data_IF_635046078624
#
_entry.id   IF_635046078624
#
_cell.length_a   1.000
_cell.length_b   1.000
_cell.length_c   1.000
_cell.angle_alpha   90.00
_cell.angle_beta   90.00
_cell.angle_gamma   90.00
#
_symmetry.space_group_name_H-M   'P 1'
#
loop_
_entity.id
_entity.type
_entity.pdbx_description
1 polymer ?
#
# COMPACT_ATOMS: atom_id res chain seq x y z
N UNK A 1 25.39 4.74 -11.39
CA UNK A 1 26.59 4.61 -9.47
C UNK A 1 25.72 5.67 -8.67
N UNK A 2 24.66 5.74 -7.97
CA UNK A 2 24.10 6.67 -7.13
C UNK A 2 24.69 6.47 -5.80
N UNK A 3 25.52 6.86 -5.49
CA UNK A 3 26.22 7.29 -4.13
C UNK A 3 25.14 7.82 -2.92
N UNK A 4 24.70 7.34 -1.91
CA UNK A 4 23.72 8.81 -1.81
C UNK A 4 23.90 7.40 -0.25
N UNK A 5 24.35 8.98 0.40
CA UNK A 5 23.94 8.33 2.03
C UNK A 5 23.05 8.99 2.73
N UNK A 6 21.70 8.92 2.06
CA UNK A 6 20.47 8.80 2.83
C UNK A 6 20.42 7.45 3.76
N UNK A 7 19.54 8.34 4.88
CA UNK A 7 19.15 6.60 5.84
C UNK A 7 18.10 5.91 4.38
N UNK A 8 19.11 4.64 4.36
CA UNK A 8 17.64 4.15 3.55
C UNK A 8 16.77 3.50 4.25
N UNK A 9 15.50 4.13 4.05
CA UNK A 9 13.82 3.61 4.31
C UNK A 9 13.58 2.84 4.99
N UNK A 10 13.51 2.21 6.32
CA UNK A 10 12.84 1.08 6.82
C UNK A 10 11.57 0.74 7.25
N UNK A 11 11.27 -0.77 7.10
CA UNK A 11 9.77 -0.65 7.05
C UNK A 11 8.98 -0.13 8.66
N UNK A 12 9.88 0.20 9.60
CA UNK A 12 9.59 1.66 10.90
C UNK A 12 9.05 2.54 10.41
N UNK A 13 9.56 3.38 9.12
CA UNK A 13 9.36 4.66 9.23
C UNK A 13 8.28 4.89 8.06
N UNK A 14 7.59 3.89 7.69
CA UNK A 14 6.05 3.46 7.39
C UNK A 14 5.33 2.94 8.61
N UNK A 15 5.43 3.01 9.71
CA UNK A 15 4.59 2.06 10.68
C UNK A 15 3.14 3.01 11.06
N UNK A 16 2.23 2.58 10.53
CA UNK A 16 1.22 3.11 11.27
C UNK A 16 0.67 2.71 12.86
N UNK A 17 1.29 3.79 13.44
CA UNK A 17 1.22 3.77 15.24
C UNK A 17 -0.83 4.07 15.38
N UNK A 18 -1.23 4.57 15.19
CA UNK A 18 -2.75 4.49 15.09
C UNK A 18 -3.74 4.89 13.77
N UNK A 19 -4.93 4.49 14.14
CA UNK A 19 -5.77 4.71 12.49
C UNK A 19 -7.07 5.26 13.83
N UNK A 20 -7.14 6.61 13.52
CA UNK A 20 -8.28 7.55 14.06
C UNK A 20 -9.54 6.62 13.87
N UNK A 21 -10.54 6.50 14.66
CA UNK A 21 -11.77 5.91 14.81
C UNK A 21 -12.05 4.59 14.79
N UNK A 22 -10.46 3.85 15.02
CA UNK A 22 -10.81 2.43 15.13
C UNK A 22 -10.20 2.52 16.76
N UNK A 23 -11.93 1.26 17.00
CA UNK A 23 -11.79 1.00 18.49
C UNK A 23 -9.90 0.53 18.93
N UNK A 24 -9.71 0.26 20.21
CA UNK A 24 -8.32 -0.53 20.75
C UNK A 24 -8.33 -1.60 20.76
N UNK A 25 -9.54 -2.20 21.00
CA UNK A 25 -9.80 -3.59 20.95
C UNK A 25 -10.18 -4.14 19.52
N UNK A 26 -9.50 -3.73 18.65
CA UNK A 26 -9.24 -4.21 17.13
C UNK A 26 -8.35 -3.77 16.44
N UNK A 27 -6.82 -2.82 17.48
CA UNK A 27 -6.44 -2.48 17.07
C UNK A 27 -5.15 -3.40 16.60
N UNK A 28 -5.13 -5.06 16.89
CA UNK A 28 -3.97 -5.50 16.70
C UNK A 28 -3.56 -5.96 15.04
N UNK A 29 -4.32 -5.44 14.31
CA UNK A 29 -3.64 -5.42 12.90
C UNK A 29 -2.43 -4.69 12.55
N UNK A 30 -1.09 -4.90 12.24
CA UNK A 30 0.07 -4.11 11.95
C UNK A 30 -0.39 -3.74 10.49
N UNK A 31 -0.19 -2.50 10.64
CA UNK A 31 -0.18 -1.42 9.40
C UNK A 31 0.99 -0.68 8.84
N UNK A 32 1.16 -0.64 7.41
CA UNK A 32 2.66 0.12 7.28
C UNK A 32 2.34 1.05 5.89
N UNK A 33 2.13 2.07 5.67
CA UNK A 33 1.64 2.98 4.39
C UNK A 33 2.33 4.28 4.80
N UNK A 34 2.59 4.95 3.19
CA UNK A 34 3.27 6.29 2.57
C UNK A 34 3.66 6.02 1.37
N UNK A 35 5.22 6.63 1.57
CA UNK A 35 4.96 6.97 -0.04
C UNK A 35 6.46 6.46 -0.73
N UNK A 36 6.27 5.75 -1.92
CA UNK A 36 7.60 5.30 -2.44
C UNK A 36 7.53 6.15 -3.72
N UNK A 37 8.78 7.04 -4.25
CA UNK A 37 9.20 6.69 -5.89
C UNK A 37 9.13 6.28 -6.81
N UNK A 38 8.84 6.79 -8.03
CA UNK A 38 8.79 5.43 -9.01
C UNK A 38 10.26 6.19 -9.81
N UNK A 39 10.62 6.85 -9.34
CA UNK A 39 11.66 7.65 -10.59
C UNK A 39 12.91 8.28 -9.94
N UNK A 40 13.00 9.14 -10.69
CA UNK A 40 13.76 10.62 -10.08
C UNK A 40 12.58 11.24 -9.08
N UNK A 41 13.16 11.91 -8.40
CA UNK A 41 12.19 13.14 -7.98
C UNK A 41 11.09 13.61 -8.30
N UNK A 42 11.03 13.86 -9.57
CA UNK A 42 10.00 14.82 -10.68
C UNK A 42 8.84 13.61 -10.97
N UNK A 43 9.32 12.33 -11.26
CA UNK A 43 8.38 11.24 -11.65
C UNK A 43 7.65 10.76 -10.59
N UNK A 44 7.22 11.37 -9.65
CA UNK A 44 5.91 11.14 -8.38
C UNK A 44 6.39 9.99 -8.13
N UNK A 45 5.30 9.60 -6.72
CA UNK A 45 4.93 8.78 -5.70
C UNK A 45 4.33 8.26 -5.71
N UNK A 46 3.86 6.70 -5.86
CA UNK A 46 2.91 6.24 -5.12
C UNK A 46 2.71 5.64 -3.82
N UNK A 47 1.53 5.92 -3.18
CA UNK A 47 0.85 5.83 -1.87
C UNK A 47 0.13 4.40 -1.98
N UNK A 48 0.77 3.78 -0.98
CA UNK A 48 0.24 2.36 -0.45
C UNK A 48 0.14 2.42 1.32
N UNK A 49 -0.77 1.17 1.01
CA UNK A 49 -0.81 0.28 2.21
C UNK A 49 -1.51 -0.69 2.52
N UNK A 50 -0.43 -1.53 3.15
CA UNK A 50 0.26 -2.86 3.79
C UNK A 50 -0.82 -3.31 4.92
N UNK A 51 -1.25 -4.06 4.97
CA UNK A 51 -1.93 -4.67 6.34
C UNK A 51 -1.24 -6.24 6.60
N UNK A 52 -0.87 -6.41 7.42
CA UNK A 52 -0.43 -8.06 7.67
C UNK A 52 -1.75 -8.88 7.69
N UNK A 53 -1.24 -10.09 7.45
CA UNK A 53 -2.07 -11.03 7.51
C UNK A 53 -2.19 -11.38 9.59
N UNK A 54 -3.63 -11.87 9.61
CA UNK A 54 -4.12 -12.00 10.86
C UNK A 54 -3.75 -13.52 11.41
N UNK A 55 -3.58 -14.62 10.95
CA UNK A 55 -3.49 -15.72 11.10
C UNK A 55 -2.31 -16.59 10.93
N UNK A 56 -1.44 -16.88 11.61
CA UNK A 56 0.09 -17.83 11.47
C UNK A 56 0.22 -18.81 10.94
N UNK A 57 -0.32 -19.10 9.55
CA UNK A 57 -0.17 -20.03 8.38
C UNK A 57 1.23 -20.23 8.06
N UNK A 58 1.71 -21.39 7.42
CA UNK A 58 2.92 -22.35 7.00
C UNK A 58 3.67 -21.30 6.18
N UNK A 59 3.03 -20.51 5.48
CA UNK A 59 4.02 -19.26 4.67
C UNK A 59 3.19 -18.48 4.14
N UNK A 60 3.52 -16.74 4.81
CA UNK A 60 3.47 -15.54 4.08
C UNK A 60 2.95 -15.40 2.57
N UNK A 61 1.71 -14.92 2.31
CA UNK A 61 1.64 -14.32 1.16
C UNK A 61 0.98 -13.49 0.99
N UNK A 62 1.39 -12.64 0.23
CA UNK A 62 1.47 -11.05 -0.25
C UNK A 62 0.07 -10.97 -1.55
N UNK A 63 -1.27 -10.46 -1.35
CA UNK A 63 -1.93 -10.28 -2.54
C UNK A 63 -2.21 -8.50 -2.73
N UNK A 64 -1.17 -8.54 -3.78
CA UNK A 64 -1.47 -6.79 -4.43
C UNK A 64 -2.59 -6.81 -4.81
N UNK A 65 -3.45 -5.57 -4.48
CA UNK A 65 -4.72 -5.38 -4.62
C UNK A 65 -4.84 -4.14 -5.42
N UNK A 66 -5.05 -3.80 -6.53
CA UNK A 66 -5.29 -2.84 -7.73
C UNK A 66 -6.74 -2.31 -8.31
N UNK A 67 -7.37 -1.52 -7.53
CA UNK A 67 -8.58 -1.38 -8.71
C UNK A 67 -8.14 -0.23 -10.07
N UNK A 68 -9.40 -0.24 -10.52
CA UNK A 68 -9.11 -0.16 -12.18
C UNK A 68 -9.60 1.69 -12.37
N UNK A 69 -10.46 1.34 -13.57
CA UNK A 69 -10.96 2.97 -13.91
C UNK A 69 -10.37 3.24 -15.14
N UNK A 70 -8.95 3.59 -15.88
CA UNK A 70 -7.91 4.16 -14.74
C UNK A 70 -8.55 5.25 -13.81
N UNK A 71 -7.79 5.36 -12.77
CA UNK A 71 -7.51 6.65 -11.85
C UNK A 71 -8.18 6.59 -10.71
N UNK A 72 -8.74 5.03 -10.21
CA UNK A 72 -9.76 4.72 -9.08
C UNK A 72 -9.04 4.18 -7.93
N UNK A 73 -8.95 4.75 -7.13
CA UNK A 73 -7.99 4.43 -5.76
C UNK A 73 -8.45 3.15 -5.08
N UNK A 74 -6.90 2.41 -5.24
CA UNK A 74 -7.30 0.93 -4.48
C UNK A 74 -8.02 1.32 -3.23
N UNK A 75 -7.62 2.24 -2.66
CA UNK A 75 -8.30 2.50 -0.92
C UNK A 75 -9.60 1.87 -1.31
N UNK A 76 -10.33 1.83 -2.02
CA UNK A 76 -11.68 1.43 -2.46
C UNK A 76 -11.63 0.07 -2.35
N UNK A 77 -10.98 -0.77 -2.42
CA UNK A 77 -10.79 -2.22 -2.34
C UNK A 77 -10.06 -2.42 -0.81
N UNK A 78 -9.60 -1.46 -0.38
CA UNK A 78 -9.31 -1.51 1.51
C UNK A 78 -10.78 -1.26 2.14
N UNK A 79 -11.06 -0.48 1.85
CA UNK A 79 -12.73 0.38 2.75
C UNK A 79 -13.69 -0.41 2.44
N UNK A 80 -13.89 -0.93 0.89
CA UNK A 80 -15.13 -1.79 0.77
C UNK A 80 -14.85 -2.85 0.49
N UNK A 81 -14.00 -3.53 -0.26
CA UNK A 81 -14.01 -5.04 -0.59
C UNK A 81 -13.35 -5.73 -0.10
N UNK A 82 -12.14 -5.90 0.07
CA UNK A 82 -11.05 -7.17 0.82
C UNK A 82 -10.25 -6.67 2.08
N UNK A 83 -10.25 -5.33 2.04
CA UNK A 83 -9.45 -4.65 3.68
C UNK A 83 -9.92 -5.44 4.79
N UNK A 84 -9.16 -4.56 5.94
CA UNK A 84 -9.78 -5.36 7.10
C UNK A 84 -10.44 -4.80 7.78
N UNK A 85 -10.99 -3.45 7.27
CA UNK A 85 -12.04 -2.52 8.03
C UNK A 85 -13.29 -2.23 7.35
N UNK A 86 -14.54 -1.64 8.09
CA UNK A 86 -15.36 -0.99 7.46
C UNK A 86 -15.94 0.38 8.09
N UNK A 87 -16.12 1.10 7.20
CA UNK A 87 -17.13 2.20 7.94
C UNK A 87 -18.48 1.60 7.87
N UNK A 88 -19.23 1.73 9.30
CA UNK A 88 -20.21 1.25 10.02
C UNK A 88 -21.31 2.91 9.36
N UNK A 89 -20.85 3.94 9.66
CA UNK A 89 -20.96 5.32 9.74
C UNK A 89 -20.23 6.27 9.49
N UNK A 90 -20.66 7.17 9.69
CA UNK A 90 -19.24 8.96 9.56
C UNK A 90 -18.13 8.57 10.14
N UNK A 91 -18.08 8.00 11.52
CA UNK A 91 -17.65 8.06 13.28
C UNK A 91 -17.20 6.59 13.11
N UNK A 92 -17.66 5.77 12.88
CA UNK A 92 -17.87 3.92 13.75
C UNK A 92 -16.67 3.08 12.42
N UNK A 93 -15.61 3.00 12.68
CA UNK A 93 -15.01 1.77 11.95
C UNK A 93 -14.73 0.32 12.71
N UNK A 94 -15.55 -0.61 12.00
CA UNK A 94 -15.74 -1.58 12.50
C UNK A 94 -14.21 -2.99 11.85
N UNK A 95 -14.25 -4.10 12.22
CA UNK A 95 -13.48 -5.33 11.53
C UNK A 95 -14.19 -6.01 10.66
N UNK A 96 -13.99 -5.80 9.53
CA UNK A 96 -14.21 -6.93 8.49
C UNK A 96 -13.66 -8.30 8.40
N UNK A 97 -14.93 -9.18 9.13
CA UNK A 97 -14.88 -10.75 9.01
C UNK A 97 -14.67 -11.40 8.12
N UNK A 98 -15.43 -10.94 7.05
CA UNK A 98 -14.57 -11.78 5.73
C UNK A 98 -13.36 -10.89 4.69
N UNK A 99 -12.42 -10.21 5.65
CA UNK A 99 -11.30 -9.54 5.31
C UNK A 99 -10.45 -10.69 4.79
N UNK A 100 -9.82 -10.28 3.22
CA UNK A 100 -8.65 -11.47 2.96
C UNK A 100 -7.54 -11.40 3.77
N UNK A 101 -7.00 -10.21 4.82
CA UNK A 101 -6.04 -9.86 5.85
C UNK A 101 -6.09 -11.42 6.77
N UNK A 102 -7.03 -12.37 6.66
CA UNK A 102 -7.02 -13.26 7.74
C UNK A 102 -5.80 -14.62 7.46
N UNK A 103 -5.68 -14.59 6.14
CA UNK A 103 -5.20 -15.69 5.31
C UNK A 103 -3.50 -14.90 4.80
N UNK A 104 -3.89 -13.52 4.58
CA UNK A 104 -2.32 -13.53 3.23
C UNK A 104 -2.28 -11.50 3.83
N UNK A 105 -1.08 -11.26 3.68
CA UNK A 105 -0.75 -9.96 3.86
C UNK A 105 -1.68 -9.06 2.67
N UNK A 106 -1.98 -8.13 2.90
CA UNK A 106 -3.13 -6.78 1.51
C UNK A 106 -1.94 -5.82 1.86
N UNK A 107 -1.77 -5.83 0.10
CA UNK A 107 -0.93 -4.76 -0.22
C UNK A 107 -1.55 -3.39 -1.41
N UNK A 108 -2.40 -2.59 -0.86
CA UNK A 108 -3.05 -1.52 -1.37
C UNK A 108 -2.29 -0.74 -2.16
N UNK A 109 -2.67 -0.33 -3.44
CA UNK A 109 -1.18 0.40 -4.50
C UNK A 109 -2.00 1.23 -5.04
N UNK A 110 -2.00 2.62 -4.83
CA UNK A 110 -2.80 3.99 -5.49
C UNK A 110 -1.63 3.75 -6.80
N UNK A 111 -2.50 3.68 -8.23
CA UNK A 111 -2.23 3.64 -9.21
C UNK A 111 -2.58 4.23 -10.36
N UNK A 112 -2.33 5.11 -11.11
CA UNK A 112 -1.22 5.38 -11.54
C UNK A 112 -0.91 6.47 -10.38
N UNK A 113 0.31 7.42 -10.99
CA UNK A 113 0.77 8.85 -10.66
C UNK A 113 -0.44 9.83 -10.66
N UNK A 114 -0.49 10.04 -9.52
CA UNK A 114 -2.47 10.76 -9.41
C UNK A 114 -3.65 10.36 -8.79
N UNK A 115 -3.27 8.88 -9.05
CA UNK A 115 -4.85 8.30 -8.19
C UNK A 115 -4.96 8.53 -6.84
N UNK A 116 -5.53 8.76 -6.04
CA UNK A 116 -5.95 8.58 -4.86
C UNK A 116 -5.00 9.13 -4.13
N UNK A 117 -3.78 8.83 -3.50
CA UNK A 117 -3.48 9.47 -2.70
C UNK A 117 -1.87 9.67 -3.35
N UNK A 118 -1.84 9.08 -4.42
CA UNK A 118 -0.53 9.25 -4.90
C UNK A 118 -0.37 10.47 -5.90
N UNK A 119 0.56 11.14 -6.12
CA UNK A 119 1.40 12.34 -5.86
C UNK A 119 2.59 12.35 -7.17
N UNK A 120 1.76 13.24 -8.13
CA UNK A 120 2.73 14.41 -8.88
C UNK A 120 2.82 15.31 -9.31
N UNK A 121 3.24 16.06 -9.41
CA UNK A 121 3.65 17.22 -10.16
C UNK A 121 2.30 18.15 -11.00
N UNK A 122 1.60 19.15 -10.92
CA UNK A 122 0.44 19.26 -11.65
C UNK A 122 1.28 19.34 -13.17
N UNK A 123 0.21 18.79 -13.84
CA UNK A 123 0.16 18.70 -15.42
C UNK A 123 1.30 17.61 -15.72
N UNK A 124 1.69 16.90 -14.92
CA UNK A 124 3.10 15.89 -15.22
C UNK A 124 2.06 14.33 -15.15
N UNK A 125 0.89 14.31 -15.08
CA UNK A 125 -0.05 13.19 -15.63
C UNK A 125 0.64 12.06 -16.53
N UNK A 126 0.78 10.56 -16.23
CA UNK A 126 0.80 9.80 -17.45
C UNK A 126 0.15 9.46 -18.38
N UNK A 127 0.35 9.43 -19.78
CA UNK A 127 -1.25 8.51 -20.44
C UNK A 127 -0.71 7.21 -21.36
N UNK A 128 0.71 6.94 -20.95
CA UNK A 128 1.45 6.01 -21.67
C UNK A 128 1.51 4.85 -20.37
N UNK A 129 0.53 3.61 -21.31
CA UNK A 129 0.58 2.60 -20.35
C UNK A 129 1.86 2.09 -19.82
N UNK A 130 2.51 2.02 -20.65
CA UNK A 130 4.29 1.38 -20.62
C UNK A 130 4.89 2.30 -19.56
N UNK A 131 5.04 3.70 -19.76
CA UNK A 131 5.33 4.20 -17.95
C UNK A 131 4.70 3.71 -16.92
N UNK A 132 3.56 4.20 -17.03
CA UNK A 132 2.68 3.25 -15.56
C UNK A 132 3.39 2.30 -15.18
N UNK A 133 3.11 1.44 -16.27
CA UNK A 133 3.74 -0.13 -15.84
C UNK A 133 5.36 -0.43 -15.55
N UNK A 134 6.38 0.46 -16.15
CA UNK A 134 7.67 1.05 -15.23
C UNK A 134 7.80 1.34 -13.93
N UNK A 135 6.83 2.19 -13.88
CA UNK A 135 6.26 3.19 -12.39
C UNK A 135 6.36 1.86 -11.77
N UNK A 136 5.74 1.37 -11.75
CA UNK A 136 5.04 -0.08 -10.81
C UNK A 136 6.10 -0.88 -10.66
N UNK A 137 6.71 -1.30 -11.46
CA UNK A 137 7.89 -2.13 -11.80
C UNK A 137 8.59 -1.03 -10.49
N UNK A 138 9.29 -0.06 -10.88
CA UNK A 138 10.36 0.66 -9.84
C UNK A 138 9.68 0.45 -8.60
N UNK A 139 8.60 0.80 -7.98
CA UNK A 139 8.04 0.69 -6.90
C UNK A 139 7.72 -0.81 -6.06
N UNK A 140 7.70 -1.79 -6.76
CA UNK A 140 7.77 -2.90 -6.76
C UNK A 140 9.65 -3.20 -6.26
N UNK A 141 10.41 -2.85 -6.99
CA UNK A 141 11.94 -2.93 -6.46
C UNK A 141 12.10 -2.52 -5.19
N UNK A 142 11.72 -1.12 -5.25
CA UNK A 142 11.93 -0.14 -3.83
C UNK A 142 11.22 -1.12 -2.32
N UNK A 143 9.94 -1.39 -2.81
CA UNK A 143 8.94 -1.91 -1.68
C UNK A 143 9.93 -3.02 -1.29
N UNK A 144 10.71 -4.20 -1.96
CA UNK A 144 11.34 -5.22 -1.84
C UNK A 144 12.49 -5.25 -1.05
N UNK A 145 12.89 -3.47 -1.24
CA UNK A 145 14.08 -3.55 0.05
C UNK A 145 13.56 -2.63 1.24
N UNK A 146 12.39 -2.37 1.25
CA UNK A 146 12.29 -1.91 2.64
C UNK A 146 11.31 -3.11 3.22
N UNK A 147 10.75 -4.02 3.14
CA UNK A 147 9.81 -5.20 3.45
C UNK A 147 10.67 -6.69 2.36
N UNK A 148 11.81 -6.50 2.87
CA UNK A 148 13.01 -8.05 2.32
C UNK A 148 11.98 -9.38 2.54
N UNK A 149 11.38 -9.54 3.41
CA UNK A 149 10.31 -10.77 4.26
C UNK A 149 9.42 -11.42 3.01
N UNK A 150 8.92 -10.02 1.79
CA UNK A 150 8.31 -10.41 0.31
C UNK A 150 8.71 -10.95 -0.31
N UNK A 151 10.13 -11.24 -0.24
CA UNK A 151 10.99 -12.13 -1.34
C UNK A 151 11.41 -13.49 -1.30
N UNK A 152 10.39 -14.00 0.52
CA UNK A 152 10.70 -15.39 0.84
C UNK A 152 8.85 -15.64 0.73
N UNK A 153 8.11 -15.14 0.00
CA UNK A 153 6.51 -15.50 -0.15
C UNK A 153 6.77 -15.87 -1.09
N UNK A 154 5.15 -17.00 -1.05
CA UNK A 154 5.34 -17.96 -2.81
C UNK A 154 4.98 -16.98 -3.44
#
# INVERSE_FOLDING_TARGET
>A
MFNYYATSLQASDFYVQNLPLLPDAESTIRMHAGYLLVGSKNDGELFFWHFAKKFIGDKPRTIIWLNGGPGQSSLIGAWTEIGPFRFLDKNTIVTNNGSWHLYANLLFIDQPIGTGFSYVDRGMFIEELDVMAEHFLNFLDRYVEIFPEFLEED
#
